data_IF_304321457445
#
_entry.id   IF_304321457445
#
_cell.length_a   1.000
_cell.length_b   1.000
_cell.length_c   1.000
_cell.angle_alpha   90.00
_cell.angle_beta   90.00
_cell.angle_gamma   90.00
#
_symmetry.space_group_name_H-M   'P 1'
#
loop_
_entity.id
_entity.type
_entity.pdbx_description
1 polymer ?
#
# COMPACT_ATOMS: atom_id res chain seq x y z
N UNK A 1 8.92 10.08 -22.11
CA UNK A 1 9.32 9.04 -20.83
C UNK A 1 8.12 7.41 -20.99
N UNK A 2 6.75 8.16 -20.43
CA UNK A 2 5.49 7.01 -20.53
C UNK A 2 5.64 6.23 -21.89
N UNK A 3 5.69 6.96 -22.98
CA UNK A 3 5.62 6.60 -24.29
C UNK A 3 6.84 5.08 -24.59
N UNK A 4 7.73 5.68 -24.32
CA UNK A 4 9.26 4.57 -24.09
C UNK A 4 8.68 3.41 -22.92
N UNK A 5 8.67 3.43 -21.83
CA UNK A 5 7.98 2.72 -21.20
C UNK A 5 7.03 1.86 -21.57
N UNK A 6 6.15 1.94 -22.18
CA UNK A 6 5.00 1.79 -22.93
C UNK A 6 5.32 0.73 -23.83
N UNK A 7 5.89 0.85 -24.60
CA UNK A 7 6.52 0.41 -25.83
C UNK A 7 7.81 0.24 -26.12
N UNK A 8 8.70 -0.16 -25.11
CA UNK A 8 10.08 -0.58 -25.36
C UNK A 8 9.56 -1.98 -24.35
N UNK A 9 9.87 -1.34 -22.95
CA UNK A 9 9.57 -1.93 -21.82
C UNK A 9 7.89 -3.38 -21.73
N UNK A 10 7.23 -2.56 -22.69
CA UNK A 10 5.75 -3.12 -22.33
C UNK A 10 5.16 -3.31 -20.93
N UNK A 11 5.34 -2.29 -20.58
CA UNK A 11 4.21 -1.12 -19.57
C UNK A 11 3.25 -1.50 -19.79
N UNK A 12 2.36 -1.98 -18.78
CA UNK A 12 0.75 -1.88 -19.04
C UNK A 12 -0.02 -1.23 -17.63
N UNK A 13 0.43 -1.29 -16.84
CA UNK A 13 0.36 -0.77 -15.01
C UNK A 13 1.04 0.11 -14.79
N UNK A 14 0.43 1.01 -13.81
CA UNK A 14 1.57 2.15 -13.76
C UNK A 14 0.64 2.85 -12.11
N UNK A 15 1.45 3.09 -11.26
CA UNK A 15 0.48 3.92 -10.02
C UNK A 15 1.05 5.31 -10.27
N UNK A 16 -0.19 6.01 -10.19
CA UNK A 16 -0.45 6.92 -10.25
C UNK A 16 -0.15 8.10 -8.85
N UNK A 17 0.81 8.48 -9.10
CA UNK A 17 0.63 9.80 -7.34
C UNK A 17 0.95 10.41 -7.50
N UNK A 18 1.22 11.97 -6.39
CA UNK A 18 1.36 13.17 -6.21
C UNK A 18 2.64 13.49 -5.86
N UNK A 19 3.64 14.60 -5.96
CA UNK A 19 4.89 14.35 -5.74
C UNK A 19 5.00 14.59 -4.68
N UNK A 20 4.07 14.51 -3.78
CA UNK A 20 5.14 15.24 -1.89
C UNK A 20 5.58 16.42 -1.40
N UNK A 21 5.14 17.44 -2.95
CA UNK A 21 5.94 18.21 -2.79
C UNK A 21 5.20 19.64 -2.09
N UNK A 22 5.41 20.82 -1.88
CA UNK A 22 4.81 22.07 -1.81
C UNK A 22 4.50 22.78 -2.96
N UNK A 23 5.31 22.29 -3.75
CA UNK A 23 5.03 23.53 -5.18
C UNK A 23 5.28 22.13 -6.22
N UNK A 24 4.11 21.86 -7.32
CA UNK A 24 4.93 21.19 -7.99
C UNK A 24 5.77 21.77 -9.27
N UNK A 25 6.83 20.53 -10.00
CA UNK A 25 7.92 21.20 -10.74
C UNK A 25 7.06 21.26 -12.24
N UNK A 26 6.10 20.82 -12.20
CA UNK A 26 5.36 20.39 -13.63
C UNK A 26 4.04 21.09 -13.37
N UNK A 27 3.05 20.84 -15.02
CA UNK A 27 2.05 21.33 -15.06
C UNK A 27 0.79 20.76 -14.30
N UNK A 28 1.10 19.63 -13.56
CA UNK A 28 0.00 18.77 -12.73
C UNK A 28 0.45 19.07 -10.77
N UNK A 29 -0.83 19.50 -10.58
CA UNK A 29 -0.81 19.12 -9.12
C UNK A 29 -1.24 18.09 -8.35
N UNK A 30 -2.08 17.40 -9.12
CA UNK A 30 -2.64 16.20 -8.20
C UNK A 30 -2.39 15.17 -9.56
N UNK A 31 -2.64 13.56 -8.88
CA UNK A 31 -3.11 12.83 -9.72
C UNK A 31 -3.95 12.91 -10.36
N UNK A 32 -5.27 13.46 -10.40
CA UNK A 32 -6.63 13.29 -11.27
C UNK A 32 -6.37 14.35 -12.33
N UNK A 33 -5.44 14.88 -12.35
CA UNK A 33 -5.20 16.12 -13.65
C UNK A 33 -4.64 15.41 -14.48
N UNK A 34 -3.32 14.55 -14.33
CA UNK A 34 -3.10 13.20 -14.93
C UNK A 34 -3.67 12.59 -15.96
N UNK A 35 -4.61 11.81 -14.72
CA UNK A 35 -5.82 10.50 -15.37
C UNK A 35 -6.77 11.76 -16.59
N UNK A 36 -7.30 12.94 -16.32
CA UNK A 36 -8.05 13.57 -16.97
C UNK A 36 -7.20 13.84 -18.16
N UNK A 37 -6.11 13.19 -18.92
CA UNK A 37 -5.09 14.04 -19.96
C UNK A 37 -6.14 13.08 -20.73
N UNK A 38 -6.26 11.83 -20.49
CA UNK A 38 -6.10 10.39 -21.01
C UNK A 38 -4.75 10.27 -21.90
N UNK A 39 -3.82 10.38 -21.15
CA UNK A 39 -2.41 10.29 -22.01
C UNK A 39 -1.80 8.68 -21.18
N UNK A 40 -2.23 7.90 -20.14
CA UNK A 40 -2.37 6.83 -19.85
C UNK A 40 -2.64 6.05 -21.01
N UNK A 41 -4.09 5.86 -21.01
CA UNK A 41 -4.69 5.14 -22.39
C UNK A 41 -4.50 5.16 -23.70
N UNK A 42 -3.91 6.52 -23.88
CA UNK A 42 -2.97 7.18 -25.42
C UNK A 42 -1.72 6.19 -25.56
N UNK A 43 -1.25 6.15 -24.59
CA UNK A 43 0.06 5.24 -24.18
C UNK A 43 -0.39 3.34 -24.33
N UNK A 44 -1.53 2.98 -24.11
CA UNK A 44 -1.83 1.54 -23.75
C UNK A 44 -1.52 0.75 -22.67
N UNK A 45 -1.68 2.06 -21.30
CA UNK A 45 -1.95 1.53 -20.13
C UNK A 45 -3.13 0.95 -20.10
N UNK A 46 -3.35 0.05 -19.11
CA UNK A 46 -4.35 -1.05 -19.46
C UNK A 46 -5.06 -0.94 -17.93
N UNK A 47 -4.08 -0.72 -16.40
CA UNK A 47 -4.30 -0.87 -15.43
C UNK A 47 -3.59 0.35 -14.75
N UNK A 48 -4.68 0.94 -13.41
CA UNK A 48 -3.72 2.79 -13.25
C UNK A 48 -4.12 2.08 -11.59
N UNK A 49 -3.02 1.73 -10.96
CA UNK A 49 -2.78 2.25 -9.54
C UNK A 49 -3.07 3.74 -9.41
N UNK A 50 -3.71 4.06 -8.07
CA UNK A 50 -3.96 5.87 -7.07
C UNK A 50 -3.70 5.28 -5.71
N UNK A 51 -3.13 6.23 -5.09
CA UNK A 51 -3.08 6.14 -3.88
C UNK A 51 -3.85 6.02 -2.68
N UNK A 52 -3.61 5.32 -1.58
CA UNK A 52 -4.56 4.99 -0.61
C UNK A 52 -3.96 5.51 0.56
N UNK A 53 -4.49 6.01 1.88
CA UNK A 53 -3.88 6.83 2.90
C UNK A 53 -4.64 6.02 4.21
N UNK A 54 -4.00 4.79 4.37
CA UNK A 54 -5.53 4.05 5.77
C UNK A 54 -4.82 4.92 7.01
N UNK A 55 -3.94 5.51 7.16
CA UNK A 55 -2.92 6.58 8.34
C UNK A 55 -3.19 8.11 7.95
N UNK A 56 -4.03 8.19 7.00
CA UNK A 56 -4.11 9.81 6.38
C UNK A 56 -2.97 10.26 5.99
N UNK A 57 -2.47 11.60 6.02
CA UNK A 57 -1.16 11.96 5.20
C UNK A 57 -0.81 13.14 6.28
N UNK A 58 0.39 13.61 6.80
CA UNK A 58 0.72 14.94 7.09
C UNK A 58 0.84 16.26 6.18
N UNK A 59 0.36 15.81 5.00
CA UNK A 59 1.09 17.13 4.34
C UNK A 59 -0.73 17.33 3.29
N UNK A 60 -2.01 16.55 3.68
CA UNK A 60 -3.12 15.76 3.13
C UNK A 60 -4.51 16.43 3.75
N UNK A 61 -5.13 17.45 4.09
CA UNK A 61 -6.28 16.97 4.84
C UNK A 61 -7.40 15.94 4.62
N UNK A 62 -7.51 14.71 6.39
CA UNK A 62 -8.65 13.95 5.86
C UNK A 62 -9.91 14.03 4.83
N UNK A 63 -10.27 15.28 4.65
CA UNK A 63 -11.36 15.80 4.11
C UNK A 63 -11.32 16.07 3.01
N UNK A 64 -9.82 16.08 2.12
CA UNK A 64 -9.47 16.11 1.14
C UNK A 64 -8.61 15.09 0.35
N UNK A 65 -8.07 14.08 1.32
CA UNK A 65 -8.21 12.67 1.28
C UNK A 65 -9.35 11.98 0.52
N UNK A 66 -10.51 12.01 1.55
CA UNK A 66 -11.90 11.33 1.44
C UNK A 66 -12.74 11.73 -0.34
N UNK A 67 -12.10 13.13 -0.69
CA UNK A 67 -12.97 13.82 -1.24
C UNK A 67 -11.51 13.23 -2.79
N UNK A 68 -10.70 13.59 -2.34
CA UNK A 68 -10.17 12.66 -4.02
C UNK A 68 -10.27 11.29 -3.94
N UNK A 69 -10.63 10.81 -3.36
CA UNK A 69 -11.17 9.12 -3.12
C UNK A 69 -11.90 9.06 -4.02
N UNK A 70 -13.11 9.68 -3.80
CA UNK A 70 -14.77 9.55 -4.43
C UNK A 70 -14.54 9.99 -5.81
N UNK A 71 -14.06 11.13 -6.50
CA UNK A 71 -13.65 11.58 -7.35
C UNK A 71 -13.02 10.86 -8.17
N UNK A 72 -12.04 9.95 -7.70
CA UNK A 72 -11.35 8.63 -8.53
C UNK A 72 -12.03 7.63 -8.65
N UNK A 73 -12.86 7.00 -7.99
CA UNK A 73 -14.21 6.78 -8.21
C UNK A 73 -14.96 6.59 -8.85
N UNK A 74 -15.44 7.90 -8.95
CA UNK A 74 -16.37 8.36 -10.03
C UNK A 74 -15.88 8.21 -11.21
N UNK A 75 -14.52 8.93 -11.52
CA UNK A 75 -13.85 8.82 -12.94
C UNK A 75 -13.80 7.17 -13.74
N UNK A 76 -13.17 6.51 -12.50
CA UNK A 76 -12.97 5.33 -12.87
C UNK A 76 -14.15 4.60 -13.43
N UNK A 77 -15.18 4.74 -12.67
CA UNK A 77 -16.68 4.28 -13.42
C UNK A 77 -17.09 5.06 -14.45
N UNK A 78 -17.30 6.16 -14.83
CA UNK A 78 -17.36 7.24 -15.65
C UNK A 78 -16.42 6.71 -17.18
N UNK A 79 -15.21 6.30 -16.92
CA UNK A 79 -14.28 6.21 -18.03
C UNK A 79 -13.82 5.11 -18.42
N UNK A 80 -14.68 4.24 -17.52
CA UNK A 80 -14.70 2.44 -17.56
C UNK A 80 -13.24 2.07 -17.41
N UNK A 81 -12.01 2.55 -16.37
CA UNK A 81 -11.25 2.22 -16.48
C UNK A 81 -10.87 0.96 -15.37
N UNK A 82 -10.04 0.00 -15.33
CA UNK A 82 -9.34 -0.62 -14.70
C UNK A 82 -8.28 -0.13 -13.77
N UNK A 83 -8.68 0.17 -12.91
CA UNK A 83 -8.39 1.21 -11.30
C UNK A 83 -8.14 0.58 -10.44
N UNK A 84 -6.85 0.67 -9.60
CA UNK A 84 -7.24 0.21 -8.44
C UNK A 84 -6.48 1.21 -7.44
N UNK A 85 -6.53 0.95 -6.06
CA UNK A 85 -6.11 1.75 -4.76
C UNK A 85 -4.67 0.85 -4.53
N UNK A 86 -3.45 1.09 -4.42
CA UNK A 86 -2.17 0.84 -3.46
C UNK A 86 -1.98 1.60 -2.44
N UNK A 87 -2.30 1.65 -0.89
CA UNK A 87 -2.06 1.91 0.37
C UNK A 87 -0.27 2.32 0.36
N UNK A 88 0.04 3.00 1.02
CA UNK A 88 1.37 3.30 1.71
C UNK A 88 1.53 2.04 2.60
N UNK A 89 2.55 1.85 3.18
CA UNK A 89 2.78 0.64 4.08
C UNK A 89 1.97 0.92 5.51
N UNK A 90 1.55 -0.37 5.96
CA UNK A 90 1.12 -0.08 7.05
C UNK A 90 1.66 -1.33 8.09
N UNK A 91 1.12 -0.96 9.51
CA UNK A 91 1.65 -2.16 10.27
C UNK A 91 0.43 -3.05 11.17
N UNK A 92 -0.88 -2.39 11.31
CA UNK A 92 -1.52 -2.90 11.96
C UNK A 92 -2.83 -3.23 11.26
N UNK A 93 -3.32 -4.08 11.02
CA UNK A 93 -4.12 -4.79 10.36
C UNK A 93 -5.84 -4.69 10.82
N UNK A 94 -6.13 -4.40 12.30
CA UNK A 94 -7.06 -3.59 12.89
C UNK A 94 -7.56 -2.21 12.16
N UNK A 95 -6.42 -1.67 11.71
CA UNK A 95 -6.74 -0.48 11.73
C UNK A 95 -6.73 -0.12 9.96
N UNK A 96 -6.30 -1.09 9.27
CA UNK A 96 -6.51 -1.32 7.47
C UNK A 96 -7.61 -1.70 7.48
N UNK A 97 -8.30 -2.42 8.43
CA UNK A 97 -9.57 -3.04 7.88
C UNK A 97 -10.85 -2.31 8.28
N UNK A 98 -10.26 -1.42 9.05
CA UNK A 98 -11.51 -0.09 9.98
C UNK A 98 -11.18 0.96 8.65
N UNK A 99 -10.35 1.07 8.13
CA UNK A 99 -9.85 2.38 6.83
C UNK A 99 -10.70 1.73 5.86
N UNK A 100 -10.79 0.18 5.18
CA UNK A 100 -11.17 0.04 4.36
C UNK A 100 -13.08 -0.48 4.34
N UNK A 101 -13.37 -0.74 5.06
CA UNK A 101 -14.44 -0.35 5.88
C UNK A 101 -15.78 0.95 5.72
N UNK A 102 -14.59 1.93 6.08
CA UNK A 102 -14.92 3.40 6.12
C UNK A 102 -14.92 3.26 4.83
N UNK A 103 -13.87 2.90 3.89
CA UNK A 103 -13.90 3.61 2.57
C UNK A 103 -15.00 3.25 1.47
N UNK A 104 -15.17 2.20 2.14
CA UNK A 104 -16.40 1.13 1.16
C UNK A 104 -18.17 1.71 1.67
N UNK A 105 -17.90 2.18 2.33
CA UNK A 105 -18.86 2.64 3.58
C UNK A 105 -19.03 4.18 2.78
N UNK A 106 -18.22 4.93 2.46
CA UNK A 106 -17.82 6.65 1.86
C UNK A 106 -18.03 5.90 0.36
N UNK A 107 -18.46 5.00 0.11
CA UNK A 107 -18.71 4.86 -2.16
C UNK A 107 -17.58 4.19 -2.95
N UNK A 108 -16.28 3.94 -1.93
CA UNK A 108 -15.07 3.03 -2.71
C UNK A 108 -15.60 1.78 -3.58
N UNK A 109 -15.35 1.55 -4.79
CA UNK A 109 -15.83 0.00 -5.57
C UNK A 109 -14.19 -0.33 -6.15
N UNK A 110 -13.53 0.35 -5.97
CA UNK A 110 -12.06 0.22 -6.27
C UNK A 110 -11.73 -0.59 -5.33
N UNK A 111 -10.98 -2.36 -5.92
CA UNK A 111 -10.16 -3.06 -5.19
C UNK A 111 -8.76 -2.27 -5.14
N UNK A 112 -8.51 -3.11 -3.54
CA UNK A 112 -7.65 -2.63 -2.78
C UNK A 112 -6.14 -3.14 -2.81
N UNK A 113 -5.20 -2.46 -2.90
CA UNK A 113 -3.62 -3.10 -2.84
C UNK A 113 -2.91 -2.31 -1.48
N UNK A 114 -2.74 -3.62 -0.31
CA UNK A 114 -1.97 -2.87 0.94
C UNK A 114 -0.80 -3.14 0.79
N UNK A 115 -0.24 -2.02 1.21
CA UNK A 115 1.24 -1.85 1.75
C UNK A 115 2.00 -2.59 2.63
N UNK A 116 2.38 -3.47 2.46
CA UNK A 116 3.03 -4.21 3.68
C UNK A 116 4.79 -4.14 3.57
N UNK A 117 5.07 -3.30 4.71
CA UNK A 117 6.59 -2.99 5.22
C UNK A 117 7.46 -4.74 4.71
N UNK A 118 8.54 -4.91 4.03
CA UNK A 118 9.29 -6.22 3.75
C UNK A 118 10.02 -6.64 5.36
N UNK A 119 10.38 -7.78 5.20
CA UNK A 119 11.42 -8.03 6.61
C UNK A 119 12.57 -6.95 6.70
N UNK A 120 12.41 -6.38 7.50
CA UNK A 120 13.90 -5.25 8.23
C UNK A 120 14.02 -4.98 9.70
N UNK A 121 14.64 -4.39 9.69
CA UNK A 121 15.33 -3.85 11.25
C UNK A 121 14.27 -2.77 11.92
N UNK A 122 13.95 -3.05 13.39
CA UNK A 122 12.53 -2.00 13.84
C UNK A 122 13.67 -0.54 13.21
N UNK A 123 15.09 -0.57 13.55
CA UNK A 123 15.35 0.73 13.15
C UNK A 123 15.10 1.35 11.78
N UNK A 124 15.11 0.56 10.80
CA UNK A 124 14.43 0.83 9.07
C UNK A 124 13.87 1.15 9.61
N UNK A 125 12.51 0.14 9.89
CA UNK A 125 11.32 0.25 9.93
C UNK A 125 10.54 1.79 10.58
N UNK A 126 11.54 2.14 11.83
CA UNK A 126 11.02 3.59 12.31
C UNK A 126 11.45 4.46 11.56
N UNK A 127 12.71 4.82 10.35
CA UNK A 127 13.35 5.56 9.80
C UNK A 127 12.24 5.92 8.27
N UNK A 128 12.01 4.81 8.39
CA UNK A 128 11.15 4.96 7.05
C UNK A 128 9.82 5.68 7.34
N UNK A 129 8.55 4.99 8.28
CA UNK A 129 7.93 5.55 9.35
C UNK A 129 7.83 7.42 9.24
N UNK A 130 8.73 7.35 9.95
CA UNK A 130 9.19 8.76 10.10
C UNK A 130 9.30 9.68 8.70
N UNK A 131 10.18 9.34 7.73
CA UNK A 131 10.43 9.90 6.22
C UNK A 131 8.57 9.80 5.66
N UNK A 132 7.66 8.98 5.70
CA UNK A 132 6.64 8.53 4.99
C UNK A 132 5.47 9.59 5.89
N UNK A 133 6.04 10.03 7.07
CA UNK A 133 4.80 11.17 7.91
C UNK A 133 3.96 10.61 8.73
N UNK A 134 4.00 8.78 8.96
CA UNK A 134 3.21 7.74 9.48
C UNK A 134 2.88 8.09 11.07
N UNK A 135 2.71 8.70 11.18
CA UNK A 135 2.27 8.94 12.85
C UNK A 135 1.59 7.50 13.77
N UNK A 136 0.85 7.04 13.19
CA UNK A 136 0.34 5.88 13.63
C UNK A 136 1.68 4.48 14.27
N UNK A 137 1.93 4.45 12.64
CA UNK A 137 2.88 3.12 12.39
C UNK A 137 4.04 3.61 12.99
N UNK A 138 4.39 5.09 13.72
CA UNK A 138 5.79 5.33 14.20
C UNK A 138 5.37 4.82 15.94
N UNK A 139 4.23 5.09 16.33
CA UNK A 139 3.87 4.61 17.68
C UNK A 139 4.18 3.20 17.92
N UNK A 140 3.13 2.47 16.83
CA UNK A 140 3.49 0.92 16.70
C UNK A 140 4.83 0.92 16.76
N UNK A 141 5.74 0.94 16.12
CA UNK A 141 7.16 0.55 15.64
C UNK A 141 8.04 0.80 17.00
N UNK A 142 7.26 2.06 17.78
CA UNK A 142 8.04 2.40 19.31
C UNK A 142 8.18 1.69 20.22
N UNK A 143 6.81 0.95 20.38
CA UNK A 143 6.71 0.01 21.55
C UNK A 143 7.11 -1.30 21.14
N UNK A 144 7.49 -1.46 20.06
CA UNK A 144 8.52 -2.75 19.86
C UNK A 144 9.74 -2.45 19.90
N UNK A 145 10.30 -1.37 20.34
CA UNK A 145 11.81 -1.26 19.98
C UNK A 145 12.33 -1.54 21.29
N UNK A 146 11.38 -1.24 22.54
CA UNK A 146 12.20 -1.96 24.04
C UNK A 146 13.16 -1.83 24.35
N UNK A 147 14.05 -2.08 23.72
CA UNK A 147 15.57 -1.08 24.29
C UNK A 147 16.28 -1.26 23.04
N UNK A 148 17.59 -0.72 22.99
CA UNK A 148 18.31 -0.82 21.72
C UNK A 148 18.83 -2.21 20.62
N UNK A 149 19.43 -2.91 21.69
CA UNK A 149 19.44 -4.35 21.22
C UNK A 149 18.49 -4.70 19.90
N UNK A 150 16.89 -4.64 20.46
CA UNK A 150 15.79 -4.95 19.66
C UNK A 150 16.01 -3.76 18.56
N UNK A 151 16.48 -2.77 18.29
CA UNK A 151 16.44 -2.01 17.65
C UNK A 151 16.95 -2.35 16.04
N UNK A 152 18.17 -3.62 16.09
CA UNK A 152 18.89 -3.87 15.35
C UNK A 152 17.97 -6.14 14.93
N UNK A 153 17.06 -5.91 15.71
CA UNK A 153 16.38 -7.42 15.27
C UNK A 153 15.20 -7.50 13.76
N UNK A 154 15.63 -8.56 13.20
CA UNK A 154 14.71 -7.86 11.90
C UNK A 154 13.64 -8.37 12.21
N UNK A 155 12.21 -7.56 12.38
CA UNK A 155 10.69 -7.90 11.84
C UNK A 155 10.67 -8.47 10.54
N UNK A 156 9.48 -9.10 10.81
CA UNK A 156 8.81 -9.86 9.94
C UNK A 156 7.44 -9.45 9.57
N UNK A 157 6.28 -8.87 8.49
CA UNK A 157 5.09 -8.70 8.79
C UNK A 157 4.15 -9.78 9.12
N UNK A 158 4.21 -10.73 10.13
CA UNK A 158 3.23 -11.92 10.39
C UNK A 158 2.32 -11.95 10.58
N UNK A 159 2.30 -11.04 11.81
CA UNK A 159 0.89 -10.90 12.70
C UNK A 159 0.35 -9.65 12.06
N UNK A 160 0.52 -8.29 10.62
CA UNK A 160 -0.12 -8.25 10.16
C UNK A 160 -0.99 -8.89 9.11
N UNK A 161 0.12 -9.58 8.02
CA UNK A 161 -0.41 -10.40 6.96
C UNK A 161 -1.72 -11.10 7.83
N UNK A 162 -1.41 -12.03 8.93
CA UNK A 162 -2.60 -12.94 9.40
C UNK A 162 -3.48 -12.49 10.02
N UNK A 163 -3.43 -11.17 10.43
CA UNK A 163 -4.94 -10.29 10.88
C UNK A 163 -5.51 -9.51 9.84
N UNK A 164 -4.94 -9.48 8.33
CA UNK A 164 -5.34 -9.02 7.06
C UNK A 164 -6.32 -10.08 6.83
N UNK A 165 -5.68 -11.61 6.72
CA UNK A 165 -6.48 -12.47 5.85
C UNK A 165 -7.31 -13.29 6.53
N UNK A 166 -7.40 -13.30 8.46
CA UNK A 166 -8.40 -13.33 9.06
C UNK A 166 -9.70 -11.83 8.88
N UNK A 167 -9.35 -10.88 8.73
CA UNK A 167 -10.18 -10.35 8.42
C UNK A 167 -11.17 -9.77 6.97
N UNK A 168 -10.51 -10.27 6.04
CA UNK A 168 -10.58 -10.83 4.58
C UNK A 168 -11.60 -11.68 4.76
N UNK A 169 -11.07 -12.94 5.45
CA UNK A 169 -12.19 -13.89 5.37
C UNK A 169 -13.41 -13.62 6.14
N UNK A 170 -13.26 -13.23 7.50
CA UNK A 170 -14.49 -12.87 7.77
C UNK A 170 -15.58 -11.95 6.90
N UNK A 171 -14.73 -10.82 5.85
CA UNK A 171 -15.72 -9.75 5.74
C UNK A 171 -15.59 -10.30 3.72
N UNK A 172 -16.66 -11.24 3.21
CA UNK A 172 -17.07 -10.81 2.03
C UNK A 172 -16.84 -10.28 1.25
N UNK A 173 -17.39 -9.36 1.38
CA UNK A 173 -17.60 -7.68 0.62
C UNK A 173 -16.10 -7.21 1.02
N UNK A 174 -15.33 -7.56 1.65
CA UNK A 174 -13.65 -6.75 1.47
C UNK A 174 -13.37 -6.42 0.14
N UNK A 175 -13.02 -5.07 -0.11
CA UNK A 175 -12.17 -4.70 -1.51
C UNK A 175 -10.41 -5.02 -1.50
N UNK A 176 -10.04 -5.01 -0.62
CA UNK A 176 -8.72 -5.56 -0.43
C UNK A 176 -8.82 -7.42 -1.22
N UNK A 177 -7.43 -7.04 -2.40
CA UNK A 177 -7.85 -8.44 -3.20
C UNK A 177 -6.01 -8.66 -3.41
N UNK A 178 -4.92 -8.16 -2.87
CA UNK A 178 -3.44 -8.03 -3.12
C UNK A 178 -2.63 -7.36 -1.83
N UNK A 179 -1.56 -8.30 -1.81
CA UNK A 179 -0.58 -7.16 -0.84
C UNK A 179 0.93 -6.57 -1.98
N UNK A 180 1.44 -5.72 -1.56
CA UNK A 180 2.28 -4.96 -2.19
C UNK A 180 2.98 -4.66 -1.13
N UNK A 181 4.26 -5.39 -1.04
CA UNK A 181 6.19 -5.41 -0.50
C UNK A 181 6.44 -4.12 -0.74
N UNK A 182 7.03 -3.22 0.35
CA UNK A 182 8.14 -2.09 0.40
C UNK A 182 9.26 -2.71 0.85
N UNK A 183 10.32 -3.06 0.10
CA UNK A 183 11.70 -3.85 0.23
C UNK A 183 12.69 -3.25 1.01
N UNK A 184 12.30 -2.84 2.28
CA UNK A 184 13.01 -1.51 3.20
C UNK A 184 14.28 -2.48 3.33
N UNK A 185 14.19 -3.44 4.13
CA UNK A 185 15.29 -4.30 4.66
C UNK A 185 16.25 -5.57 3.15
N UNK A 186 15.86 -4.33 2.24
CA UNK A 186 16.55 -5.32 0.90
C UNK A 186 15.29 -6.15 -0.04
N UNK A 187 15.71 -5.60 -1.45
CA UNK A 187 14.28 -6.70 -2.84
C UNK A 187 14.73 -7.75 -2.55
N UNK A 188 15.93 -8.43 -2.38
CA UNK A 188 16.06 -9.76 -2.22
C UNK A 188 15.13 -10.59 -1.25
N UNK A 189 15.72 -10.17 0.12
CA UNK A 189 15.01 -10.59 1.62
C UNK A 189 13.27 -10.69 0.96
N UNK A 190 12.68 -9.46 0.84
CA UNK A 190 11.46 -9.11 0.55
C UNK A 190 11.15 -10.14 -0.28
N UNK A 191 11.67 -10.36 -1.66
CA UNK A 191 11.18 -11.12 -2.89
C UNK A 191 10.54 -12.65 -2.12
N UNK A 192 11.97 -12.72 -1.36
CA UNK A 192 11.94 -14.49 -0.88
C UNK A 192 10.47 -14.76 -0.05
N UNK A 193 11.05 -13.64 1.09
CA UNK A 193 9.76 -13.55 1.97
C UNK A 193 8.11 -13.54 1.45
N UNK A 194 8.12 -12.79 0.63
CA UNK A 194 7.02 -12.55 -0.67
C UNK A 194 6.41 -14.00 -1.37
N UNK A 195 7.66 -14.38 -1.99
CA UNK A 195 7.29 -15.80 -2.69
C UNK A 195 7.36 -17.44 -1.66
N UNK A 196 7.52 -17.42 -0.36
CA UNK A 196 7.42 -18.20 0.54
C UNK A 196 5.81 -17.68 1.12
N UNK A 197 5.33 -16.83 1.09
CA UNK A 197 3.60 -16.70 1.27
C UNK A 197 3.33 -16.96 0.28
N UNK A 198 3.29 -16.18 -0.98
CA UNK A 198 2.88 -16.96 -2.12
C UNK A 198 2.33 -18.34 -2.53
N UNK A 199 3.72 -19.12 -1.99
CA UNK A 199 3.94 -20.61 -2.71
C UNK A 199 3.01 -21.73 -1.30
N UNK A 200 3.44 -20.78 -0.57
CA UNK A 200 1.74 -21.39 0.91
C UNK A 200 3.18 -21.80 1.83
N UNK A 201 4.61 -21.95 1.75
CA UNK A 201 5.43 -22.33 2.71
C UNK A 201 5.63 -21.42 4.10
N UNK A 202 4.18 -22.26 4.82
CA UNK A 202 3.97 -21.35 6.05
C UNK A 202 3.77 -22.00 6.99
N UNK A 203 3.96 -21.90 8.12
CA UNK A 203 3.26 -22.64 9.36
C UNK A 203 2.60 -21.78 10.20
N UNK A 204 1.91 -22.17 10.51
CA UNK A 204 0.68 -21.36 11.38
C UNK A 204 1.19 -21.47 13.27
N UNK A 205 0.92 -20.21 14.15
CA UNK A 205 1.06 -20.54 15.31
C UNK A 205 -0.18 -20.58 15.94
N UNK A 206 0.03 -21.06 17.41
CA UNK A 206 -1.58 -21.54 18.40
C UNK A 206 -1.52 -19.86 18.68
N UNK A 207 -0.71 -19.33 19.40
CA UNK A 207 -0.41 -17.79 19.73
C UNK A 207 -1.17 -16.62 18.45
N UNK A 208 -1.31 -17.04 17.10
CA UNK A 208 -1.58 -16.34 15.79
C UNK A 208 -0.36 -15.44 15.63
N UNK A 209 -0.70 -15.59 14.12
CA UNK A 209 0.14 -15.50 13.17
C UNK A 209 1.19 -16.96 12.66
N UNK A 210 2.41 -16.70 11.80
CA UNK A 210 2.67 -17.99 11.60
C UNK A 210 3.76 -17.41 11.21
N UNK A 211 5.17 -18.61 10.99
CA UNK A 211 6.25 -18.26 10.22
C UNK A 211 6.41 -18.88 8.74
N UNK A 212 7.84 -18.82 8.28
CA UNK A 212 7.97 -19.54 7.48
C UNK A 212 9.00 -20.95 7.26
N UNK A 213 8.18 -21.66 6.71
CA UNK A 213 8.99 -22.93 6.57
C UNK A 213 10.28 -22.78 5.38
N UNK A 214 11.94 -23.24 6.00
CA UNK A 214 12.59 -23.07 4.99
C UNK A 214 12.49 -24.36 4.65
N UNK A 215 12.85 -24.37 3.18
CA UNK A 215 13.35 -25.64 2.77
C UNK A 215 14.45 -26.22 2.06
#
# INVERSE_FOLDING_TARGET
>A
ILSTFAKQASVKEVLVIGGGVDKPIGEFDCSMQILKTGILQANGITKIGVAGHPEGSPDIADNEIKRALQEKNEFAIKENLNMYIETQFCFEAEMVLAWEKKAREDGNQLPIRIGIPGPATIKTLFRFAQISGIGPSMRFIAKQAGNVAKLMTVQSPHLLLAGLAEGMAADKACLIKHFHYYPFGGFVRTAKYARAISDGNVSLKTNGGFEIIEN
#
